data_IF_455926993502
#
_entry.id   IF_455926993502
#
_cell.length_a   1.000
_cell.length_b   1.000
_cell.length_c   1.000
_cell.angle_alpha   90.00
_cell.angle_beta   90.00
_cell.angle_gamma   90.00
#
_symmetry.space_group_name_H-M   'P 1'
#
loop_
_entity.id
_entity.type
_entity.pdbx_description
1 polymer ?
#
# COMPACT_ATOMS: atom_id res chain seq x y z
N UNK A 1 1.42 -10.12 0.05
CA UNK A 1 3.00 -9.98 1.81
C UNK A 1 2.54 -8.32 1.91
N UNK A 2 2.12 -8.00 3.11
CA UNK A 2 1.71 -6.72 3.59
C UNK A 2 2.75 -6.23 3.66
N UNK A 3 2.64 -4.55 3.24
CA UNK A 3 4.22 -3.66 3.24
C UNK A 3 3.86 -2.88 3.91
N UNK A 4 4.54 -2.28 5.56
CA UNK A 4 4.46 -1.36 6.13
C UNK A 4 4.24 -0.22 5.63
N UNK A 5 3.31 0.67 5.99
CA UNK A 5 3.04 2.12 5.58
C UNK A 5 2.87 3.38 6.48
N UNK A 6 3.59 4.66 6.62
CA UNK A 6 3.75 5.78 6.95
C UNK A 6 2.22 6.35 6.36
N UNK A 7 1.31 6.67 7.84
CA UNK A 7 0.28 7.20 8.09
C UNK A 7 0.41 8.05 9.32
N UNK A 8 0.44 9.10 8.72
CA UNK A 8 0.01 10.78 10.06
C UNK A 8 -1.38 10.31 10.34
N UNK A 9 -1.49 10.76 11.87
CA UNK A 9 -3.11 10.64 12.40
C UNK A 9 -3.28 11.77 13.13
N UNK A 10 -4.66 12.22 13.39
CA UNK A 10 -5.37 13.29 13.94
C UNK A 10 -6.77 12.20 14.44
N UNK A 11 -6.77 12.96 16.27
CA UNK A 11 -7.60 12.30 16.76
C UNK A 11 -8.13 13.24 17.69
N UNK A 12 -9.75 13.51 18.19
CA UNK A 12 -10.23 13.81 19.02
C UNK A 12 -10.43 13.59 20.30
N UNK A 13 -10.52 13.93 21.51
CA UNK A 13 -11.05 13.41 22.73
C UNK A 13 -12.83 13.63 23.06
N UNK A 14 -13.36 14.03 22.11
CA UNK A 14 -14.84 14.36 21.95
C UNK A 14 -15.15 13.46 21.07
N UNK A 15 -14.70 12.49 20.20
CA UNK A 15 -15.35 11.58 19.56
C UNK A 15 -14.56 9.86 19.48
N UNK A 16 -15.69 8.88 19.10
CA UNK A 16 -14.86 7.63 18.61
C UNK A 16 -13.89 7.60 17.84
N UNK A 17 -13.04 7.01 17.76
CA UNK A 17 -11.81 6.71 16.64
C UNK A 17 -12.20 5.60 16.48
N UNK A 18 -12.67 5.64 14.78
CA UNK A 18 -12.87 4.91 13.60
C UNK A 18 -12.08 4.47 12.76
N UNK A 19 -10.79 5.28 12.45
CA UNK A 19 -10.03 5.10 11.25
C UNK A 19 -9.69 3.67 11.14
N UNK A 20 -9.84 3.90 9.46
CA UNK A 20 -9.57 2.10 8.88
C UNK A 20 -8.19 2.39 8.07
N UNK A 21 -7.48 0.71 8.40
CA UNK A 21 -6.40 0.65 7.66
C UNK A 21 -6.13 -0.16 6.47
N UNK A 22 -6.82 0.34 5.35
CA UNK A 22 -6.53 -0.51 3.96
C UNK A 22 -5.19 -1.53 3.79
N UNK A 23 -5.57 -2.75 3.41
CA UNK A 23 -4.36 -3.27 3.60
C UNK A 23 -4.09 -3.62 1.98
N UNK A 24 -3.25 -3.16 1.44
CA UNK A 24 -3.33 -3.16 0.03
C UNK A 24 -1.76 -3.29 -0.73
N UNK A 25 -2.02 -4.17 -1.66
CA UNK A 25 -1.00 -4.78 -2.95
C UNK A 25 -1.09 -4.58 -3.99
N UNK A 26 0.13 -4.88 -5.10
CA UNK A 26 -0.26 -4.40 -5.97
C UNK A 26 -1.16 -5.52 -6.55
N UNK A 27 -2.30 -5.47 -7.49
CA UNK A 27 -3.17 -6.25 -8.49
C UNK A 27 -3.08 -5.98 -9.99
N UNK A 28 -3.43 -6.41 -10.63
CA UNK A 28 -3.99 -6.61 -11.98
C UNK A 28 -3.12 -5.19 -12.67
N UNK A 29 -2.36 -4.93 -13.46
CA UNK A 29 -2.21 -3.62 -14.15
C UNK A 29 -2.91 -3.12 -15.19
N UNK A 30 -3.29 -1.85 -15.71
CA UNK A 30 -3.65 -1.42 -17.04
C UNK A 30 -2.56 -1.28 -18.21
N UNK A 31 -3.02 -1.14 -19.18
CA UNK A 31 -1.54 -0.87 -20.13
C UNK A 31 -2.18 0.27 -21.16
N UNK A 32 -1.33 1.29 -21.36
CA UNK A 32 -1.67 2.78 -22.36
C UNK A 32 -0.94 2.60 -23.05
N UNK A 33 -0.98 2.80 -24.55
CA UNK A 33 -0.23 2.99 -25.29
C UNK A 33 0.21 4.77 -25.33
N UNK A 34 1.38 5.02 -25.54
CA UNK A 34 1.69 6.42 -26.00
C UNK A 34 1.24 6.59 -26.94
N UNK A 35 0.40 8.24 -27.14
CA UNK A 35 -0.13 8.49 -28.33
C UNK A 35 0.66 8.92 -29.58
N UNK A 36 2.49 9.35 -29.31
CA UNK A 36 3.47 9.16 -30.28
C UNK A 36 3.84 7.73 -30.80
N UNK A 37 3.65 6.76 -30.24
CA UNK A 37 3.83 5.05 -30.93
C UNK A 37 3.58 4.96 -32.14
N UNK A 38 4.80 4.72 -32.93
CA UNK A 38 4.39 4.30 -34.31
C UNK A 38 4.47 2.83 -34.64
N UNK A 39 5.13 2.15 -33.61
CA UNK A 39 4.90 0.80 -34.00
C UNK A 39 3.55 0.10 -33.49
N UNK A 40 2.85 -0.81 -34.21
CA UNK A 40 1.74 -1.00 -34.00
C UNK A 40 1.65 -2.00 -32.67
N UNK A 41 2.61 -3.01 -32.09
CA UNK A 41 2.86 -4.00 -31.62
C UNK A 41 2.17 -3.65 -30.04
N UNK A 42 1.34 -4.92 -29.32
CA UNK A 42 0.86 -4.57 -28.12
C UNK A 42 1.82 -5.20 -26.93
N UNK A 43 1.61 -4.32 -25.67
CA UNK A 43 1.95 -4.60 -25.00
C UNK A 43 1.19 -5.12 -23.71
N UNK A 44 1.82 -6.62 -23.27
CA UNK A 44 0.67 -7.33 -22.15
C UNK A 44 1.88 -7.51 -20.89
N UNK A 45 1.10 -7.25 -19.82
CA UNK A 45 1.33 -8.08 -18.61
C UNK A 45 0.28 -9.06 -18.09
N UNK A 46 1.30 -10.16 -18.34
CA UNK A 46 0.52 -11.28 -17.77
C UNK A 46 0.54 -11.67 -16.54
N UNK A 47 1.20 -11.13 -15.23
CA UNK A 47 1.86 -11.52 -14.24
C UNK A 47 1.83 -10.07 -12.99
N UNK A 48 1.45 -9.78 -12.05
CA UNK A 48 1.97 -8.64 -11.29
C UNK A 48 2.52 -9.43 -10.24
N UNK A 49 3.36 -8.94 -9.47
CA UNK A 49 4.14 -9.27 -8.22
C UNK A 49 3.30 -8.91 -7.17
N UNK A 50 2.62 -8.69 -6.29
CA UNK A 50 1.98 -8.30 -4.67
C UNK A 50 2.72 -7.20 -4.75
N UNK A 51 3.89 -7.04 -4.86
CA UNK A 51 5.15 -6.12 -4.00
C UNK A 51 5.28 -5.31 -4.82
N UNK A 52 5.16 -5.23 -6.06
CA UNK A 52 5.52 -4.44 -6.83
C UNK A 52 5.09 -2.87 -6.41
N UNK A 53 5.57 -1.76 -7.05
CA UNK A 53 5.25 -0.56 -7.13
C UNK A 53 4.08 -0.05 -7.24
N UNK A 54 2.81 0.83 -6.80
CA UNK A 54 1.75 1.38 -7.14
C UNK A 54 2.57 2.40 -7.39
N UNK A 55 2.16 2.67 -9.05
CA UNK A 55 1.71 4.11 -9.61
C UNK A 55 2.26 3.75 -11.05
N UNK A 56 2.62 4.44 -11.96
CA UNK A 56 3.08 5.04 -13.34
C UNK A 56 4.42 4.41 -13.55
N UNK A 57 4.08 2.83 -14.09
CA UNK A 57 5.36 2.37 -14.35
C UNK A 57 5.59 2.91 -16.48
N UNK A 58 6.59 3.07 -16.80
CA UNK A 58 7.03 3.20 -17.86
C UNK A 58 7.99 2.49 -18.92
N UNK A 59 6.77 1.45 -19.77
CA UNK A 59 7.87 0.93 -20.79
C UNK A 59 8.61 1.75 -22.43
N UNK A 60 9.43 1.79 -22.14
CA UNK A 60 9.91 2.37 -23.48
C UNK A 60 10.65 1.59 -24.54
N UNK A 61 10.63 1.81 -25.76
CA UNK A 61 11.66 1.24 -26.82
C UNK A 61 12.79 1.75 -26.72
N UNK A 62 13.91 1.92 -26.63
CA UNK A 62 15.40 2.36 -26.30
C UNK A 62 16.39 1.78 -27.49
N UNK A 63 15.81 0.59 -28.20
CA UNK A 63 16.42 0.54 -29.54
C UNK A 63 16.06 -0.21 -30.72
N UNK A 64 16.07 -0.54 -31.25
CA UNK A 64 15.39 -0.97 -32.72
C UNK A 64 16.00 -0.78 -34.30
N UNK A 65 16.93 -1.97 -34.14
CA UNK A 65 18.05 -2.16 -35.09
C UNK A 65 18.11 -3.53 -35.53
N UNK A 66 18.24 -3.78 -36.85
CA UNK A 66 18.00 -5.06 -37.72
C UNK A 66 16.69 -5.75 -37.32
N UNK A 67 15.65 -5.40 -36.74
CA UNK A 67 14.73 -6.07 -36.58
C UNK A 67 14.43 -6.72 -35.02
N UNK A 68 15.35 -6.14 -34.27
CA UNK A 68 15.77 -5.96 -32.90
C UNK A 68 15.21 -5.10 -32.12
N UNK A 69 14.51 -5.49 -31.44
CA UNK A 69 13.41 -4.86 -30.45
C UNK A 69 14.25 -4.49 -28.56
N UNK A 70 14.71 -3.70 -27.91
CA UNK A 70 15.22 -3.68 -26.39
C UNK A 70 14.40 -2.25 -26.20
N UNK A 71 13.72 -2.81 -24.66
CA UNK A 71 12.76 -1.53 -24.24
C UNK A 71 13.21 -1.62 -22.68
N UNK A 72 13.46 -0.58 -22.41
CA UNK A 72 13.60 -0.13 -20.62
C UNK A 72 12.59 -0.01 -19.65
N UNK A 73 12.13 -0.13 -18.93
CA UNK A 73 11.15 0.08 -17.92
C UNK A 73 11.95 0.60 -16.96
N UNK A 74 10.89 1.84 -16.51
CA UNK A 74 10.88 2.43 -15.65
C UNK A 74 10.00 2.62 -14.55
N UNK A 75 10.29 2.76 -13.05
CA UNK A 75 9.09 2.90 -11.91
C UNK A 75 8.53 4.30 -11.86
N UNK A 76 7.83 4.18 -10.96
CA UNK A 76 7.08 5.54 -10.38
C UNK A 76 7.65 6.70 -10.07
N UNK A 77 9.02 6.77 -9.32
CA UNK A 77 9.97 7.41 -9.25
C UNK A 77 10.61 7.90 -10.42
N UNK A 78 10.21 7.05 -11.58
CA UNK A 78 11.14 7.40 -12.83
C UNK A 78 12.55 7.05 -12.84
N UNK A 79 13.00 5.78 -11.86
CA UNK A 79 14.41 5.01 -12.35
C UNK A 79 14.41 4.09 -12.83
N UNK A 80 14.99 4.24 -14.03
CA UNK A 80 15.73 2.71 -15.26
C UNK A 80 15.69 1.09 -13.54
N UNK A 81 14.26 0.34 -13.53
CA UNK A 81 14.11 -0.68 -12.89
C UNK A 81 15.06 -1.86 -13.66
N UNK A 82 14.74 -2.28 -14.99
CA UNK A 82 14.99 -3.09 -16.09
C UNK A 82 14.82 -3.17 -17.54
N UNK A 83 15.37 -4.13 -18.14
CA UNK A 83 15.33 -3.62 -19.49
C UNK A 83 14.75 -5.55 -19.84
N UNK A 84 14.10 -5.26 -21.63
CA UNK A 84 14.00 -6.47 -21.77
C UNK A 84 14.04 -6.09 -23.52
N UNK A 85 13.79 -7.34 -24.31
CA UNK A 85 13.91 -7.64 -25.75
C UNK A 85 11.93 -7.65 -26.37
N UNK A 86 11.81 -7.55 -27.01
CA UNK A 86 10.36 -7.72 -28.24
C UNK A 86 10.28 -9.08 -28.57
N UNK A 87 9.18 -9.78 -28.31
CA UNK A 87 9.22 -11.03 -28.41
C UNK A 87 9.21 -11.95 -27.40
N UNK A 88 10.14 -11.54 -26.68
CA UNK A 88 10.06 -12.55 -25.14
C UNK A 88 9.19 -12.22 -24.50
N UNK A 89 9.01 -13.37 -23.01
CA UNK A 89 8.17 -12.59 -22.31
C UNK A 89 9.23 -12.10 -20.89
N UNK A 90 9.58 -11.07 -20.02
CA UNK A 90 10.27 -10.70 -19.28
C UNK A 90 9.87 -10.36 -17.79
N UNK A 91 10.11 -10.62 -16.91
CA UNK A 91 10.18 -10.10 -15.84
C UNK A 91 10.62 -9.28 -15.03
N UNK A 92 10.18 -8.11 -14.61
CA UNK A 92 11.16 -6.94 -14.19
C UNK A 92 10.25 -5.86 -13.46
N UNK A 93 11.23 -5.72 -12.01
CA UNK A 93 10.51 -4.97 -10.99
C UNK A 93 8.97 -5.38 -10.68
N UNK A 94 8.70 -6.79 -10.53
CA UNK A 94 7.42 -7.54 -10.22
C UNK A 94 6.48 -7.76 -11.29
N UNK A 95 6.77 -7.04 -12.58
CA UNK A 95 5.56 -7.16 -13.43
C UNK A 95 6.27 -8.38 -14.72
N UNK A 96 5.79 -9.05 -15.17
CA UNK A 96 5.87 -10.00 -15.97
C UNK A 96 4.99 -9.19 -16.98
N UNK A 97 5.88 -9.31 -18.26
CA UNK A 97 5.65 -8.01 -19.47
C UNK A 97 5.87 -9.15 -20.65
N UNK A 98 4.91 -8.92 -21.91
CA UNK A 98 5.61 -9.44 -23.23
C UNK A 98 4.96 -8.37 -24.16
N UNK A 99 6.35 -7.77 -24.96
CA UNK A 99 6.18 -6.67 -26.24
C UNK A 99 5.86 -7.48 -27.58
N UNK A 100 4.96 -7.86 -28.04
CA UNK A 100 5.09 -8.22 -29.22
C UNK A 100 5.13 -7.80 -30.27
N UNK A 101 6.30 -7.59 -31.38
CA UNK A 101 6.22 -6.99 -32.47
C UNK A 101 4.71 -6.95 -33.23
N UNK A 102 4.36 -6.15 -33.64
CA UNK A 102 3.59 -5.88 -35.06
C UNK A 102 3.98 -5.82 -36.48
N UNK A 103 2.34 -5.24 -37.00
CA UNK A 103 2.97 -5.31 -38.55
C UNK A 103 3.72 -4.21 -38.60
N UNK A 104 3.98 -2.88 -38.37
CA UNK A 104 4.51 -1.88 -37.82
C UNK A 104 5.59 -1.74 -37.26
N UNK A 105 6.75 -1.94 -37.73
CA UNK A 105 7.96 -1.88 -36.49
C UNK A 105 8.05 -0.60 -35.46
N UNK A 106 8.39 -0.78 -34.18
CA UNK A 106 8.85 -0.14 -33.26
C UNK A 106 9.81 0.66 -33.14
N UNK A 107 9.71 1.66 -32.90
CA UNK A 107 10.41 2.99 -33.05
C UNK A 107 11.08 3.37 -31.87
N UNK A 108 12.51 3.44 -32.00
CA UNK A 108 13.21 4.17 -30.50
C UNK A 108 11.88 5.69 -30.22
N UNK A 109 11.86 5.49 -28.67
CA UNK A 109 10.66 6.24 -28.03
C UNK A 109 9.33 5.58 -28.12
N UNK A 110 8.69 4.90 -28.98
CA UNK A 110 7.59 4.04 -28.44
C UNK A 110 6.94 3.50 -27.07
N UNK A 111 5.99 4.45 -26.57
CA UNK A 111 6.04 4.00 -25.04
C UNK A 111 4.54 3.20 -24.68
N UNK A 112 4.64 3.10 -23.30
CA UNK A 112 3.82 2.58 -22.65
C UNK A 112 3.52 2.92 -21.54
N UNK A 113 2.63 3.16 -20.75
CA UNK A 113 2.33 3.42 -18.83
C UNK A 113 1.48 2.00 -18.77
N UNK A 114 2.31 1.37 -17.73
CA UNK A 114 1.62 0.72 -17.42
C UNK A 114 1.26 1.11 -15.95
N UNK A 115 0.00 1.04 -14.83
CA UNK A 115 -0.61 1.48 -13.87
C UNK A 115 -1.06 -0.27 -13.53
N UNK A 116 -0.19 -0.78 -12.61
CA UNK A 116 -0.73 -1.83 -11.38
C UNK A 116 -2.21 -1.15 -10.93
N UNK A 117 -3.18 -1.56 -10.55
CA UNK A 117 -4.08 -1.28 -9.36
C UNK A 117 -4.45 -1.94 -8.19
N UNK A 118 -4.30 -1.01 -7.39
CA UNK A 118 -4.71 -1.29 -5.77
C UNK A 118 -5.52 -2.28 -5.49
N UNK A 119 -5.12 -3.69 -4.71
CA UNK A 119 -6.18 -5.01 -4.69
C UNK A 119 -5.88 -4.98 -3.08
N UNK A 120 -7.10 -5.16 -2.33
CA UNK A 120 -6.95 -5.69 -0.83
C UNK A 120 -6.48 -7.14 -0.55
N UNK A 121 -5.81 -6.56 0.31
CA UNK A 121 -5.40 -8.17 0.59
C UNK A 121 -6.14 -9.07 1.44
N UNK A 122 -6.76 -10.40 1.21
CA UNK A 122 -7.29 -10.73 2.45
C UNK A 122 -6.48 -11.13 3.86
N UNK A 123 -7.26 -10.73 4.63
CA UNK A 123 -6.30 -10.64 5.84
C UNK A 123 -7.44 -11.78 7.09
N UNK A 124 -7.82 -12.57 6.52
CA UNK A 124 -8.32 -13.79 7.25
C UNK A 124 -7.34 -14.61 7.98
N UNK A 125 -7.53 -14.31 9.03
CA UNK A 125 -6.63 -15.16 10.13
C UNK A 125 -5.60 -14.46 11.06
N UNK A 126 -5.30 -12.77 10.52
CA UNK A 126 -4.77 -11.79 11.10
C UNK A 126 -5.46 -10.95 12.45
N UNK A 127 -4.67 -10.94 13.27
CA UNK A 127 -4.71 -10.61 14.71
C UNK A 127 -3.75 -9.10 14.41
N UNK A 128 -4.58 -7.90 14.99
CA UNK A 128 -3.97 -7.04 14.96
C UNK A 128 -4.06 -6.01 16.23
N UNK A 129 -2.97 -5.25 16.36
CA UNK A 129 -2.74 -4.24 17.57
C UNK A 129 -1.73 -3.04 17.55
N UNK A 130 -3.15 -2.37 17.85
CA UNK A 130 -2.13 -1.10 17.77
C UNK A 130 -1.49 -0.55 18.78
N UNK A 131 -0.46 0.38 19.09
CA UNK A 131 0.34 0.68 19.92
C UNK A 131 0.25 2.24 19.89
N UNK A 132 0.13 3.20 20.97
CA UNK A 132 0.08 4.84 21.41
C UNK A 132 1.38 5.04 22.16
N UNK A 133 2.41 5.54 21.80
CA UNK A 133 3.18 5.95 22.44
C UNK A 133 3.79 7.53 22.58
N UNK A 134 4.36 8.15 23.55
CA UNK A 134 4.83 9.42 23.57
C UNK A 134 6.30 10.00 22.78
N UNK A 135 6.65 8.78 22.28
CA UNK A 135 7.71 8.65 21.52
C UNK A 135 8.40 7.13 21.20
N UNK A 136 8.78 7.15 20.36
CA UNK A 136 9.13 5.73 19.54
C UNK A 136 10.35 4.74 20.74
N UNK A 137 10.80 5.39 21.81
CA UNK A 137 11.95 4.98 22.51
C UNK A 137 11.02 4.80 23.54
N UNK A 138 10.11 5.41 24.01
CA UNK A 138 8.92 5.73 25.25
C UNK A 138 8.67 3.75 25.41
N UNK A 139 8.98 3.37 26.67
CA UNK A 139 8.60 1.81 26.48
C UNK A 139 7.46 1.43 27.29
N UNK A 140 6.52 3.03 27.52
CA UNK A 140 5.14 2.61 27.83
C UNK A 140 4.43 2.87 26.73
N UNK A 141 3.55 2.01 26.71
CA UNK A 141 2.05 2.19 25.82
C UNK A 141 1.02 3.21 26.83
N UNK A 142 0.91 4.50 25.73
CA UNK A 142 -0.22 5.23 25.95
C UNK A 142 -1.17 5.01 26.00
N UNK A 143 -1.89 4.24 24.57
CA UNK A 143 -2.89 3.63 24.28
C UNK A 143 -2.84 2.57 23.45
N UNK A 144 -3.48 1.51 24.17
CA UNK A 144 -3.65 -0.07 22.91
C UNK A 144 -4.77 -0.39 22.28
N UNK A 145 -4.89 -0.47 21.53
CA UNK A 145 -6.27 -1.16 20.48
C UNK A 145 -5.43 -2.27 20.00
N UNK A 146 -6.87 -3.16 20.27
CA UNK A 146 -6.57 -5.08 19.67
C UNK A 146 -7.82 -5.38 19.50
N UNK A 147 -7.43 -6.16 18.62
CA UNK A 147 -8.51 -6.94 17.71
C UNK A 147 -8.93 -8.34 18.55
N UNK A 148 -7.97 -8.72 19.50
CA UNK A 148 -8.24 -10.35 20.15
C UNK A 148 -7.80 -9.70 21.57
N UNK A 149 -8.57 -9.11 22.48
CA UNK A 149 -8.38 -8.23 23.96
C UNK A 149 -8.43 -9.99 24.57
N UNK A 150 -7.49 -9.90 25.47
CA UNK A 150 -7.57 -10.86 26.66
C UNK A 150 -8.88 -11.24 27.41
N UNK A 151 -9.34 -12.13 27.83
CA UNK A 151 -10.50 -12.45 28.71
C UNK A 151 -11.61 -12.23 28.40
N UNK A 152 -11.79 -12.18 26.71
CA UNK A 152 -13.35 -11.45 25.83
C UNK A 152 -13.59 -10.09 26.07
N UNK A 153 -13.14 -8.91 26.86
CA UNK A 153 -13.20 -7.35 26.57
C UNK A 153 -13.46 -6.80 25.40
N UNK A 154 -14.32 -6.26 25.62
CA UNK A 154 -14.27 -4.87 24.22
C UNK A 154 -13.62 -5.04 22.88
N UNK A 155 -13.51 -5.20 21.87
CA UNK A 155 -12.78 -5.10 21.06
C UNK A 155 -12.70 -4.20 20.67
N UNK A 156 -11.49 -3.21 20.11
CA UNK A 156 -11.29 -1.97 19.94
C UNK A 156 -10.46 -1.73 18.86
N UNK A 157 -10.73 -2.76 18.22
CA UNK A 157 -10.06 -2.76 16.53
C UNK A 157 -10.62 -3.93 16.13
N UNK A 158 -11.60 -3.90 15.01
CA UNK A 158 -12.40 -4.87 14.44
C UNK A 158 -11.39 -5.52 13.03
N UNK A 159 -10.84 -6.57 13.17
CA UNK A 159 -10.30 -7.04 11.60
C UNK A 159 -10.88 -6.81 10.26
N UNK A 160 -10.31 -7.33 9.46
CA UNK A 160 -10.93 -7.27 8.20
C UNK A 160 -11.76 -8.36 8.18
N UNK A 161 -10.86 -9.32 8.52
CA UNK A 161 -11.42 -10.72 8.11
C UNK A 161 -12.06 -11.13 6.73
N UNK A 162 -11.12 -11.03 6.05
CA UNK A 162 -10.74 -11.15 4.46
C UNK A 162 -11.19 -9.93 3.51
N UNK A 163 -11.72 -8.65 4.69
CA UNK A 163 -11.83 -7.29 3.55
C UNK A 163 -10.20 -6.59 3.15
N UNK A 164 -9.59 -7.48 4.29
CA UNK A 164 -8.44 -5.77 4.48
C UNK A 164 -8.39 -4.74 5.02
N UNK A 165 -9.62 -4.34 5.73
CA UNK A 165 -9.65 -3.35 6.19
C UNK A 165 -10.15 -3.37 7.46
N UNK A 166 -8.52 -3.77 8.60
CA UNK A 166 -8.74 -3.15 9.83
C UNK A 166 -9.31 -2.11 10.30
N UNK A 167 -10.39 -2.06 11.08
CA UNK A 167 -10.84 -0.61 11.25
C UNK A 167 -10.92 -0.42 13.34
N UNK A 168 -10.36 0.54 13.59
CA UNK A 168 -10.37 1.04 14.96
C UNK A 168 -12.06 1.24 15.17
N UNK A 169 -12.21 1.19 16.99
CA UNK A 169 -13.45 0.81 16.98
C UNK A 169 -12.97 1.59 18.69
N UNK A 170 -12.37 2.71 19.02
CA UNK A 170 -12.32 3.04 20.75
C UNK A 170 -13.08 3.96 20.81
N UNK A 171 -13.94 4.00 21.63
CA UNK A 171 -15.05 4.53 22.21
C UNK A 171 -14.37 6.04 22.60
N UNK A 172 -15.13 7.28 22.76
CA UNK A 172 -14.94 8.13 22.84
C UNK A 172 -15.06 8.56 24.55
N UNK A 173 -15.33 7.67 25.56
CA UNK A 173 -14.98 7.31 26.74
C UNK A 173 -13.22 7.37 27.66
N UNK A 174 -12.86 6.25 25.97
CA UNK A 174 -11.26 6.08 26.10
C UNK A 174 -10.41 7.02 25.65
N UNK A 175 -10.72 7.62 24.64
CA UNK A 175 -10.62 8.94 24.10
C UNK A 175 -10.18 10.22 25.30
N UNK A 176 -11.26 10.20 25.92
CA UNK A 176 -11.46 11.22 26.89
C UNK A 176 -9.81 11.98 27.94
N UNK A 177 -9.48 13.05 27.82
CA UNK A 177 -8.12 13.42 28.30
C UNK A 177 -7.71 12.79 29.50
N UNK A 178 -8.55 12.47 30.17
CA UNK A 178 -8.52 12.01 31.54
C UNK A 178 -7.41 10.13 31.37
N UNK A 179 -7.81 10.03 30.06
CA UNK A 179 -7.10 8.63 30.14
C UNK A 179 -6.43 8.60 28.58
N UNK A 180 -6.48 9.50 27.76
CA UNK A 180 -5.55 9.55 26.60
C UNK A 180 -5.24 11.49 26.56
N UNK A 181 -4.42 11.53 27.05
CA UNK A 181 -4.38 13.44 27.17
C UNK A 181 -3.86 13.92 25.80
N UNK A 182 -4.71 15.22 25.51
CA UNK A 182 -3.94 15.47 24.07
C UNK A 182 -2.42 15.74 24.12
N UNK A 183 -2.24 15.63 22.90
CA UNK A 183 -0.59 15.92 22.74
C UNK A 183 0.12 15.18 21.32
N UNK A 184 1.28 15.28 20.79
CA UNK A 184 2.15 14.97 19.55
C UNK A 184 2.21 13.10 20.24
N UNK A 185 2.17 12.12 19.77
CA UNK A 185 1.91 10.95 19.86
C UNK A 185 3.21 10.44 18.89
N UNK A 186 3.46 8.85 18.80
CA UNK A 186 3.29 7.52 17.78
C UNK A 186 2.69 6.68 18.27
N UNK A 187 2.37 6.17 16.75
CA UNK A 187 2.05 4.99 16.66
C UNK A 187 2.63 3.96 15.70
N UNK A 188 2.25 2.53 16.10
CA UNK A 188 2.18 1.43 15.50
C UNK A 188 1.17 0.13 15.04
N UNK A 189 0.55 0.05 14.18
CA UNK A 189 -0.17 -1.03 13.64
C UNK A 189 0.28 -2.27 13.57
N UNK A 190 0.60 -3.44 14.48
CA UNK A 190 0.69 -4.93 14.36
C UNK A 190 0.36 -5.61 13.71
N UNK A 191 0.46 -6.21 12.53
CA UNK A 191 -0.65 -7.36 12.25
C UNK A 191 0.31 -8.80 13.08
N UNK A 192 -0.48 -9.83 13.56
CA UNK A 192 -0.18 -10.78 14.00
C UNK A 192 -0.49 -12.17 13.98
N UNK A 193 0.24 -13.00 13.17
CA UNK A 193 -0.27 -14.22 12.42
C UNK A 193 0.86 -15.08 12.78
N UNK A 194 0.30 -16.54 12.60
CA UNK A 194 1.78 -17.67 13.10
C UNK A 194 2.85 -17.51 13.74
N UNK A 195 2.17 -17.23 14.85
CA UNK A 195 3.52 -16.67 16.21
C UNK A 195 4.46 -15.43 15.70
N UNK A 196 4.19 -14.84 14.05
CA UNK A 196 5.30 -13.45 13.67
C UNK A 196 4.42 -12.31 14.02
N UNK A 197 4.95 -11.28 13.65
CA UNK A 197 4.31 -9.80 13.77
C UNK A 197 5.21 -8.86 12.62
N UNK A 198 4.75 -7.97 11.83
CA UNK A 198 4.94 -7.43 10.94
C UNK A 198 4.38 -6.20 11.07
N UNK A 199 4.92 -4.95 11.35
CA UNK A 199 4.57 -3.65 11.43
C UNK A 199 3.85 -3.69 9.95
N UNK A 200 2.07 -3.01 9.94
CA UNK A 200 1.28 -2.51 8.78
C UNK A 200 1.11 -0.68 8.52
N UNK A 201 0.92 -0.52 9.52
CA UNK A 201 0.89 1.13 9.96
C UNK A 201 1.92 1.85 10.95
N UNK A 202 2.41 3.27 10.39
CA UNK A 202 3.22 3.61 11.88
C UNK A 202 3.01 4.78 11.23
N UNK A 203 3.18 5.75 12.38
CA UNK A 203 3.84 7.24 12.17
C UNK A 203 3.09 8.57 13.58
N UNK A 204 3.16 9.17 13.20
CA UNK A 204 2.98 10.05 13.81
C UNK A 204 1.44 10.11 14.46
N UNK A 205 0.99 10.57 15.71
CA UNK A 205 -0.76 10.76 15.79
C UNK A 205 -0.51 11.94 16.87
N UNK A 206 -1.35 12.97 16.43
CA UNK A 206 -1.82 14.10 17.18
C UNK A 206 -3.27 13.75 17.61
N UNK A 207 -3.34 14.33 19.43
CA UNK A 207 -4.25 13.64 20.12
C UNK A 207 -5.27 14.98 20.15
N UNK A 208 -6.15 15.76 20.41
CA UNK A 208 -6.74 16.86 20.33
C UNK A 208 -7.65 16.84 21.40
N UNK A 209 -8.25 18.17 22.31
CA UNK A 209 -9.34 18.12 23.21
C UNK A 209 -10.33 17.88 22.44
N UNK A 210 -10.33 18.47 21.21
CA UNK A 210 -11.88 18.49 20.30
C UNK A 210 -12.82 20.05 21.03
N UNK A 211 -14.24 19.71 19.99
CA UNK A 211 -14.91 20.65 20.91
C UNK A 211 -15.98 20.12 21.33
N UNK A 212 -16.33 20.34 22.61
CA UNK A 212 -17.33 19.70 23.48
C UNK A 212 -18.62 19.75 22.49
N UNK A 213 -19.23 18.28 22.43
CA UNK A 213 -20.40 17.94 21.65
C UNK A 213 -21.37 18.79 22.75
N UNK A 214 -22.10 19.96 22.67
CA UNK A 214 -22.96 19.94 23.39
C UNK A 214 -24.13 19.72 23.21
N UNK A 215 -24.93 19.03 23.63
CA UNK A 215 -26.82 18.49 23.41
C UNK A 215 -27.72 19.18 23.32
#
# INVERSE_FOLDING_TARGET
MIQPRRQDLQTSASADWTDAFPLVQAGPAAVVAGIGNRGDGPLAVTAVAPYTELGPHVVTVTSAAGGVFLFGVTDPGGTLVGRGMAGATVTVAGLTLSLTPGSTPFQVGDAWGVQPTPQLIDDTGIDYVLQVRQSQTSPVVTLEATSRPPGGTLQTLIPGAGSGVPTLLVLAPMMAPTRFPPGPYVYELLALADGRRKSVYFGNLEHVDGVAYLP
#
